data_IF_517698736194
#
_entry.id   IF_517698736194
#
_cell.length_a   1.000
_cell.length_b   1.000
_cell.length_c   1.000
_cell.angle_alpha   90.00
_cell.angle_beta   90.00
_cell.angle_gamma   90.00
#
_symmetry.space_group_name_H-M   'P 1'
#
loop_
_entity.id
_entity.type
_entity.pdbx_description
1 polymer ?
#
# COMPACT_ATOMS: atom_id res chain seq x y z
N UNK A 1 -12.86 3.30 14.19
CA UNK A 1 -12.98 2.33 15.13
C UNK A 1 -13.31 1.89 16.45
N UNK A 2 -13.48 3.26 17.06
CA UNK A 2 -14.74 3.03 18.52
C UNK A 2 -16.09 2.65 18.13
N UNK A 3 -16.29 3.07 17.15
CA UNK A 3 -17.93 2.95 16.72
C UNK A 3 -18.14 1.28 16.26
N UNK A 4 -17.41 1.02 15.43
CA UNK A 4 -17.63 -0.32 14.79
C UNK A 4 -17.09 -1.25 16.33
N UNK A 5 -15.60 -1.37 17.08
CA UNK A 5 -15.34 -1.79 17.92
C UNK A 5 -16.34 -1.89 19.28
N UNK A 6 -16.91 -0.86 19.89
CA UNK A 6 -18.13 -0.80 20.92
C UNK A 6 -19.32 -0.94 20.64
N UNK A 7 -19.53 0.16 19.30
CA UNK A 7 -21.20 0.25 19.33
C UNK A 7 -21.85 -1.15 18.64
N UNK A 8 -21.15 -1.30 17.66
CA UNK A 8 -21.73 -2.95 17.13
C UNK A 8 -21.22 -3.94 17.29
N UNK A 9 -20.06 -4.29 18.21
CA UNK A 9 -19.53 -5.21 18.94
C UNK A 9 -19.67 -6.67 17.71
N UNK A 10 -18.89 -6.22 16.96
CA UNK A 10 -18.89 -7.05 15.79
C UNK A 10 -17.53 -7.57 15.80
N UNK A 11 -16.54 -6.94 16.01
CA UNK A 11 -15.39 -7.36 15.87
C UNK A 11 -15.15 -7.04 17.76
N UNK A 12 -14.19 -8.06 17.86
CA UNK A 12 -13.34 -7.91 19.89
C UNK A 12 -11.90 -7.44 19.52
N UNK A 13 -12.12 -6.42 20.27
CA UNK A 13 -11.45 -5.80 20.41
C UNK A 13 -9.64 -6.39 21.13
N UNK A 14 -10.33 -7.19 22.00
CA UNK A 14 -9.47 -8.57 22.43
C UNK A 14 -9.13 -9.31 21.33
N UNK A 15 -8.28 -9.74 21.29
CA UNK A 15 -7.59 -10.58 19.92
C UNK A 15 -8.05 -12.13 20.95
N UNK A 16 -9.06 -12.62 20.20
CA UNK A 16 -9.99 -14.28 20.47
C UNK A 16 -8.78 -14.84 19.39
N UNK A 17 -8.21 -15.75 19.79
CA UNK A 17 -7.61 -16.63 19.16
C UNK A 17 -8.09 -16.98 18.03
N UNK A 18 -7.72 -16.35 16.74
CA UNK A 18 -8.12 -16.45 15.54
C UNK A 18 -7.49 -15.35 14.61
N UNK A 19 -8.21 -15.68 13.53
CA UNK A 19 -8.14 -15.22 12.39
C UNK A 19 -8.82 -13.58 12.77
N UNK A 20 -9.71 -13.76 13.23
CA UNK A 20 -11.27 -12.67 12.98
C UNK A 20 -10.43 -11.43 13.64
N UNK A 21 -9.68 -11.92 15.01
CA UNK A 21 -8.45 -10.57 15.45
C UNK A 21 -7.57 -9.87 14.76
N UNK A 22 -7.49 -10.10 13.83
CA UNK A 22 -6.45 -9.66 12.80
C UNK A 22 -7.38 -8.86 12.05
N UNK A 23 -8.52 -8.69 11.65
CA UNK A 23 -9.36 -8.49 10.83
C UNK A 23 -10.01 -6.93 11.03
N UNK A 24 -9.91 -6.41 11.93
CA UNK A 24 -9.87 -4.87 12.53
C UNK A 24 -8.94 -4.01 12.34
N UNK A 25 -7.60 -4.38 12.75
CA UNK A 25 -6.42 -3.87 12.94
C UNK A 25 -6.08 -3.82 11.71
N UNK A 26 -6.04 -4.64 10.54
CA UNK A 26 -5.49 -5.08 9.21
C UNK A 26 -6.31 -4.07 8.49
N UNK A 27 -7.68 -3.88 8.14
CA UNK A 27 -8.26 -2.53 7.81
C UNK A 27 -8.48 -0.94 8.12
N UNK A 28 -7.99 -0.95 9.64
CA UNK A 28 -7.60 0.44 9.77
C UNK A 28 -6.52 0.60 9.51
N UNK A 29 -5.71 0.30 8.89
CA UNK A 29 -3.90 -0.01 8.34
C UNK A 29 -4.48 0.38 6.62
N UNK A 30 -5.10 -0.65 6.62
CA UNK A 30 -5.59 -0.68 4.46
C UNK A 30 -6.58 0.65 4.28
N UNK A 31 -7.32 0.78 4.85
CA UNK A 31 -8.30 1.89 4.61
C UNK A 31 -7.55 3.12 4.07
N UNK A 32 -6.85 4.37 4.73
CA UNK A 32 -6.32 4.78 4.60
C UNK A 32 -5.37 5.03 3.45
N UNK A 33 -4.84 4.08 3.11
CA UNK A 33 -4.07 3.43 2.25
C UNK A 33 -4.61 3.25 0.86
N UNK A 34 -5.63 2.52 0.75
CA UNK A 34 -6.78 2.52 -0.02
C UNK A 34 -7.05 3.79 -0.42
N UNK A 35 -7.60 4.72 0.11
CA UNK A 35 -8.02 5.91 -0.13
C UNK A 35 -7.25 6.82 -0.81
N UNK A 36 -5.92 6.53 -0.43
CA UNK A 36 -4.62 7.42 -1.59
C UNK A 36 -4.29 6.36 -2.80
N UNK A 37 -4.39 5.44 -2.74
CA UNK A 37 -4.48 4.65 -4.26
C UNK A 37 -5.45 4.95 -5.01
N UNK A 38 -6.66 5.03 -4.89
CA UNK A 38 -7.96 5.71 -5.48
C UNK A 38 -7.65 6.93 -5.75
N UNK A 39 -7.59 7.77 -4.86
CA UNK A 39 -6.82 8.74 -6.05
C UNK A 39 -5.66 8.78 -6.72
N UNK A 40 -4.79 9.07 -6.35
CA UNK A 40 -3.57 8.24 -7.36
C UNK A 40 -4.02 7.72 -8.53
N UNK A 41 -4.59 6.71 -8.47
CA UNK A 41 -5.27 5.62 -9.99
C UNK A 41 -6.12 6.68 -10.76
N UNK A 42 -7.36 7.55 -9.63
CA UNK A 42 -8.39 8.58 -10.81
C UNK A 42 -7.31 9.47 -11.50
N UNK A 43 -6.31 10.01 -10.28
CA UNK A 43 -5.75 11.34 -11.18
C UNK A 43 -4.74 10.98 -12.22
N UNK A 44 -3.84 9.56 -12.46
CA UNK A 44 -3.38 9.40 -13.48
C UNK A 44 -4.23 8.84 -14.34
N UNK A 45 -5.17 7.90 -14.39
CA UNK A 45 -6.36 8.02 -15.12
C UNK A 45 -6.92 9.41 -16.15
N UNK A 46 -7.30 9.88 -15.26
CA UNK A 46 -7.39 11.26 -16.14
C UNK A 46 -6.81 11.57 -17.02
N UNK A 47 -5.67 11.80 -16.48
CA UNK A 47 -4.33 12.40 -17.32
C UNK A 47 -4.33 11.57 -18.56
N UNK A 48 -4.33 10.30 -18.06
CA UNK A 48 -4.00 9.32 -19.49
C UNK A 48 -5.24 9.99 -20.17
N UNK A 49 -6.46 9.85 -19.92
CA UNK A 49 -7.92 9.65 -20.94
C UNK A 49 -7.99 11.25 -21.68
N UNK A 50 -7.25 12.27 -20.94
CA UNK A 50 -6.89 13.85 -21.86
C UNK A 50 -5.45 13.92 -22.33
N UNK A 51 -4.66 12.48 -23.10
CA UNK A 51 -3.94 12.96 -23.53
C UNK A 51 -3.96 12.90 -25.24
N UNK A 52 -2.78 13.08 -25.72
CA UNK A 52 -3.22 13.10 -27.39
C UNK A 52 -3.37 11.64 -27.81
N UNK A 53 -2.97 10.62 -27.47
CA UNK A 53 -2.77 9.40 -27.68
C UNK A 53 -4.57 9.20 -27.85
N UNK A 54 -5.22 9.31 -26.60
CA UNK A 54 -6.69 9.02 -26.41
C UNK A 54 -7.41 9.94 -27.61
N UNK A 55 -7.12 11.42 -27.65
CA UNK A 55 -7.69 11.75 -28.71
C UNK A 55 -7.61 11.30 -30.04
N UNK A 56 -6.64 10.89 -30.55
CA UNK A 56 -6.46 9.75 -31.52
C UNK A 56 -6.82 8.81 -32.05
N UNK A 57 -7.34 7.91 -30.60
CA UNK A 57 -7.71 6.71 -30.32
C UNK A 57 -9.65 6.82 -30.73
N UNK A 58 -10.09 8.24 -30.35
CA UNK A 58 -11.41 8.90 -30.27
C UNK A 58 -11.68 8.84 -32.01
N UNK A 59 -10.89 9.19 -32.65
CA UNK A 59 -11.13 9.44 -33.93
C UNK A 59 -11.02 8.03 -34.76
N UNK A 60 -10.11 6.95 -34.41
CA UNK A 60 -10.56 5.88 -35.14
C UNK A 60 -11.88 4.83 -34.55
N UNK A 61 -12.60 5.71 -33.75
CA UNK A 61 -13.79 5.36 -33.96
C UNK A 61 -14.02 4.32 -31.89
N UNK A 62 -12.99 4.31 -31.35
CA UNK A 62 -13.03 3.13 -30.18
C UNK A 62 -13.73 4.20 -29.16
N UNK A 63 -14.80 3.49 -28.45
CA UNK A 63 -15.58 3.86 -27.48
C UNK A 63 -14.80 4.33 -26.15
N UNK A 64 -14.98 5.23 -25.71
CA UNK A 64 -14.58 5.59 -24.03
C UNK A 64 -14.37 4.30 -23.45
N UNK A 65 -15.13 3.54 -23.17
CA UNK A 65 -14.73 1.72 -22.40
C UNK A 65 -13.63 1.36 -22.94
N UNK A 66 -13.54 1.25 -23.98
CA UNK A 66 -12.48 0.59 -24.73
C UNK A 66 -10.73 1.42 -24.51
N UNK A 67 -11.38 2.73 -24.69
CA UNK A 67 -10.06 3.66 -24.15
C UNK A 67 -9.43 3.33 -22.95
N UNK A 68 -10.44 3.49 -21.77
CA UNK A 68 -10.36 3.32 -20.77
C UNK A 68 -9.57 2.14 -19.88
N UNK A 69 -10.31 1.18 -20.66
CA UNK A 69 -9.63 -0.36 -19.98
C UNK A 69 -8.78 -0.47 -20.76
N UNK A 70 -8.31 -0.72 -22.02
CA UNK A 70 -7.38 -1.24 -22.58
C UNK A 70 -6.01 -0.26 -22.52
N UNK A 71 -6.39 0.93 -22.41
CA UNK A 71 -4.86 1.75 -22.49
C UNK A 71 -4.81 2.54 -21.61
N UNK A 72 -5.82 3.42 -21.22
CA UNK A 72 -6.08 4.06 -19.85
C UNK A 72 -5.64 3.27 -18.47
N UNK A 73 -5.78 2.23 -18.00
CA UNK A 73 -5.81 1.76 -17.07
C UNK A 73 -4.42 1.21 -17.21
N UNK A 74 -3.85 0.49 -18.19
CA UNK A 74 -2.52 -0.13 -18.49
C UNK A 74 -1.70 0.85 -17.56
N UNK A 75 -1.41 2.22 -18.48
CA UNK A 75 -0.82 3.49 -18.55
C UNK A 75 -1.09 3.99 -16.89
N UNK A 76 -2.19 3.78 -16.22
CA UNK A 76 -1.82 4.47 -14.83
C UNK A 76 -1.52 3.73 -13.94
N UNK A 77 -1.28 2.67 -14.29
CA UNK A 77 -1.17 1.19 -13.22
C UNK A 77 0.60 1.43 -12.17
N UNK A 78 1.41 2.27 -12.95
CA UNK A 78 3.07 2.35 -12.55
C UNK A 78 3.35 3.74 -11.65
N UNK A 79 2.22 4.32 -11.09
CA UNK A 79 1.97 5.39 -10.06
C UNK A 79 1.55 4.85 -8.88
N UNK A 80 0.51 3.75 -9.15
CA UNK A 80 -0.34 2.91 -7.92
C UNK A 80 0.79 2.06 -7.84
N UNK A 81 1.45 1.68 -8.53
CA UNK A 81 2.35 0.70 -8.06
C UNK A 81 3.53 0.83 -7.37
N UNK A 82 4.14 2.15 -7.13
CA UNK A 82 4.65 2.79 -6.75
C UNK A 82 4.72 2.94 -5.66
N UNK A 83 3.27 3.58 -5.44
CA UNK A 83 2.71 3.99 -4.19
C UNK A 83 2.40 2.78 -2.84
N UNK A 84 2.00 1.80 -3.67
CA UNK A 84 1.80 0.94 -2.91
C UNK A 84 3.21 0.06 -2.23
N UNK A 85 4.67 0.37 -2.65
CA UNK A 85 5.83 0.25 -2.11
C UNK A 85 6.56 1.03 -0.95
N UNK A 86 5.79 2.23 -1.08
CA UNK A 86 5.79 3.51 -0.02
C UNK A 86 4.82 3.13 1.16
N UNK A 87 3.45 2.67 0.50
CA UNK A 87 2.42 2.74 1.71
C UNK A 87 2.65 1.56 2.61
N UNK A 88 3.72 0.42 2.37
CA UNK A 88 4.35 -0.86 3.06
C UNK A 88 5.35 -0.21 4.17
N UNK A 89 5.98 0.64 3.59
CA UNK A 89 7.15 1.60 4.40
C UNK A 89 6.04 2.17 6.46
N UNK A 90 4.43 2.65 5.61
CA UNK A 90 4.07 3.48 6.14
C UNK A 90 2.93 2.13 7.48
N UNK A 91 2.87 1.11 6.83
CA UNK A 91 2.05 -0.03 7.12
C UNK A 91 3.05 -0.12 8.17
N UNK A 92 3.89 -0.33 8.09
CA UNK A 92 5.15 -0.95 9.18
C UNK A 92 5.25 -0.42 9.85
N UNK A 93 5.23 0.97 9.82
CA UNK A 93 5.69 1.41 10.86
C UNK A 93 4.39 2.10 12.00
N UNK A 94 3.29 2.07 10.82
CA UNK A 94 2.13 2.36 11.53
C UNK A 94 1.47 1.02 12.38
N UNK A 95 2.11 -0.29 12.01
CA UNK A 95 1.70 -1.58 12.60
C UNK A 95 2.21 -1.67 13.89
N UNK A 96 3.24 -1.13 14.65
CA UNK A 96 4.13 -1.02 15.94
C UNK A 96 2.85 -0.55 16.83
N UNK A 97 2.08 0.62 16.54
CA UNK A 97 0.90 1.02 16.97
C UNK A 97 0.00 0.57 17.52
N UNK A 98 -0.68 -0.07 16.18
CA UNK A 98 -1.88 -0.98 15.76
C UNK A 98 -1.83 -2.40 16.71
N UNK A 99 -0.61 -3.04 17.03
CA UNK A 99 -0.58 -4.13 17.23
C UNK A 99 -0.60 -3.83 19.04
N UNK A 100 -0.28 -2.28 19.59
CA UNK A 100 -0.08 -2.20 20.75
C UNK A 100 -1.65 -1.98 21.21
N UNK A 101 -2.52 -1.50 20.62
CA UNK A 101 -3.96 -0.96 20.86
C UNK A 101 -4.70 -2.18 20.56
N UNK A 102 -4.50 -3.11 20.04
CA UNK A 102 -4.94 -3.85 20.06
C UNK A 102 -4.21 -5.25 20.77
N UNK A 103 -3.34 -5.35 21.13
CA UNK A 103 -2.73 -6.31 21.98
C UNK A 103 -2.23 -7.42 21.36
N UNK A 104 -1.71 -6.91 20.25
CA UNK A 104 -1.30 -8.06 19.34
C UNK A 104 0.26 -8.21 19.44
N UNK A 105 0.76 -9.93 20.00
CA UNK A 105 2.30 -9.76 19.70
C UNK A 105 2.60 -9.99 18.70
N UNK A 106 3.32 -8.46 18.09
CA UNK A 106 4.13 -8.48 16.77
C UNK A 106 5.69 -7.99 16.88
N UNK A 107 6.28 -7.47 15.77
CA UNK A 107 7.50 -7.17 15.74
C UNK A 107 7.74 -5.66 16.28
N UNK A 108 6.86 -5.16 15.55
CA UNK A 108 6.41 -3.40 16.33
C UNK A 108 6.55 -3.28 17.95
N UNK A 109 5.60 -3.85 18.57
CA UNK A 109 5.47 -4.18 20.06
C UNK A 109 6.59 -4.89 20.51
N UNK A 110 7.37 -5.98 19.87
CA UNK A 110 8.49 -5.96 20.73
C UNK A 110 9.93 -5.02 20.59
N UNK A 111 10.03 -4.16 18.85
CA UNK A 111 10.51 -3.35 18.79
C UNK A 111 10.08 -2.06 20.31
N UNK A 112 8.65 -1.81 20.20
CA UNK A 112 8.97 -1.05 21.87
C UNK A 112 9.44 -1.54 23.10
N UNK A 113 8.64 -2.24 23.27
CA UNK A 113 9.87 -3.52 24.72
C UNK A 113 10.91 -2.79 24.64
N UNK A 114 11.75 -3.24 23.18
CA UNK A 114 13.06 -3.17 23.76
C UNK A 114 13.35 -1.90 24.25
N UNK A 115 13.36 -0.68 23.46
CA UNK A 115 13.35 0.88 23.59
C UNK A 115 13.17 1.18 25.13
N UNK A 116 11.73 0.43 25.89
CA UNK A 116 11.71 0.67 26.84
C UNK A 116 12.28 0.25 27.48
N UNK A 117 12.64 -0.94 27.77
CA UNK A 117 13.79 -1.68 28.25
C UNK A 117 15.43 -1.14 28.30
N UNK A 118 15.51 -0.23 27.25
CA UNK A 118 16.64 0.56 26.78
C UNK A 118 17.63 -0.86 26.35
N UNK A 119 17.08 -2.08 25.59
CA UNK A 119 18.09 -2.65 25.05
C UNK A 119 18.15 -2.40 23.22
N UNK A 120 19.17 -1.63 23.09
CA UNK A 120 19.87 -0.81 21.77
C UNK A 120 20.14 -2.36 20.63
N UNK A 121 20.63 -3.04 21.51
CA UNK A 121 21.26 -4.19 20.39
C UNK A 121 19.64 -5.37 19.79
N UNK A 122 18.73 -5.19 20.69
CA UNK A 122 17.82 -5.91 20.05
C UNK A 122 17.22 -5.25 19.54
N UNK A 123 16.93 -3.83 20.10
CA UNK A 123 15.87 -2.67 18.89
C UNK A 123 16.67 -2.37 17.42
N UNK A 124 18.08 -2.19 17.53
CA UNK A 124 18.94 -2.19 16.02
C UNK A 124 18.31 -3.51 15.24
N UNK A 125 18.33 -4.75 15.76
CA UNK A 125 18.05 -6.10 14.93
C UNK A 125 16.81 -5.81 14.56
N UNK A 126 15.65 -5.41 15.08
CA UNK A 126 14.34 -5.35 14.63
C UNK A 126 14.22 -4.24 13.60
N UNK A 127 14.78 -2.93 13.86
CA UNK A 127 15.03 -2.59 13.18
C UNK A 127 15.92 -2.33 11.58
N UNK A 128 16.53 -3.50 11.61
CA UNK A 128 17.32 -3.83 10.58
C UNK A 128 16.30 -4.90 9.56
N UNK A 129 15.42 -5.76 10.52
CA UNK A 129 14.60 -7.06 9.76
C UNK A 129 13.62 -5.98 9.16
N UNK A 130 13.28 -5.35 9.59
CA UNK A 130 12.01 -4.29 9.26
C UNK A 130 12.35 -3.51 8.01
N UNK A 131 13.54 -3.06 7.80
CA UNK A 131 14.40 -2.26 6.56
C UNK A 131 14.44 -3.04 5.80
N UNK A 132 14.92 -4.53 6.07
CA UNK A 132 14.83 -5.93 4.92
C UNK A 132 13.81 -6.09 4.12
N UNK A 133 12.91 -5.95 4.71
CA UNK A 133 11.40 -6.02 4.09
C UNK A 133 11.05 -5.32 3.56
N UNK A 134 11.19 -3.61 3.84
CA UNK A 134 11.08 -3.01 3.25
C UNK A 134 11.57 -2.43 1.42
N UNK A 135 12.74 -3.09 1.84
CA UNK A 135 13.75 -2.41 0.61
C UNK A 135 13.24 -3.66 -0.52
N UNK A 136 12.70 -4.95 0.17
CA UNK A 136 12.34 -6.45 -0.40
C UNK A 136 11.13 -5.94 -1.19
N UNK A 137 10.63 -5.32 -0.04
CA UNK A 137 9.01 -4.79 -0.76
C UNK A 137 8.95 -3.85 -1.98
N UNK A 138 10.01 -2.60 -1.64
CA UNK A 138 10.42 -1.91 -2.49
C UNK A 138 10.78 -2.05 -3.96
N UNK A 139 11.94 -3.30 -3.89
CA UNK A 139 12.48 -3.93 -5.16
C UNK A 139 11.77 -4.79 -5.72
N UNK A 140 10.40 -5.43 -5.35
CA UNK A 140 9.37 -6.19 -5.58
C UNK A 140 8.64 -4.97 -7.13
N UNK A 141 8.24 -4.08 -5.80
CA UNK A 141 7.29 -2.92 -6.88
C UNK A 141 7.66 -2.33 -7.89
N UNK A 142 9.15 -2.19 -8.15
CA UNK A 142 10.20 -1.66 -9.04
C UNK A 142 9.97 -2.64 -9.95
N UNK A 143 10.73 -3.73 -9.97
CA UNK A 143 9.92 -4.94 -10.79
C UNK A 143 9.36 -5.28 -11.43
N UNK A 144 7.87 -5.44 -10.67
CA UNK A 144 6.91 -5.59 -11.28
C UNK A 144 6.46 -4.31 -12.03
N UNK A 145 6.65 -3.04 -11.61
CA UNK A 145 7.16 -1.84 -12.73
C UNK A 145 7.30 -1.67 -14.31
N UNK A 146 8.31 -2.31 -14.19
CA UNK A 146 9.65 -2.57 -15.52
C UNK A 146 8.86 -4.25 -16.11
N UNK A 147 8.21 -4.44 -15.43
CA UNK A 147 7.40 -5.99 -16.06
C UNK A 147 6.08 -5.56 -17.10
N UNK A 148 5.39 -4.47 -16.05
CA UNK A 148 4.12 -3.96 -16.48
C UNK A 148 4.12 -2.71 -17.51
N UNK A 149 5.11 -2.02 -17.82
CA UNK A 149 5.29 -1.31 -18.49
C UNK A 149 6.87 -0.37 -18.82
N UNK A 150 7.13 -1.95 -19.73
CA UNK A 150 8.24 -1.63 -20.28
C UNK A 150 9.21 -0.02 -20.95
N UNK A 151 8.27 0.23 -21.75
CA UNK A 151 8.30 1.41 -22.15
C UNK A 151 9.05 2.74 -21.72
N UNK A 152 8.31 2.94 -20.40
CA UNK A 152 8.91 3.71 -19.48
C UNK A 152 9.78 4.11 -19.02
N UNK A 153 10.87 2.63 -19.17
CA UNK A 153 12.18 3.07 -18.90
C UNK A 153 13.47 3.41 -20.13
N UNK A 154 12.32 3.62 -21.49
CA UNK A 154 13.07 4.10 -22.57
C UNK A 154 13.50 5.68 -22.82
N UNK A 155 12.30 6.35 -21.80
CA UNK A 155 12.11 7.51 -21.58
C UNK A 155 13.46 8.31 -20.95
N UNK A 156 13.71 7.52 -19.89
CA UNK A 156 14.66 8.16 -19.00
C UNK A 156 16.30 8.11 -19.39
N UNK A 157 16.42 7.08 -20.61
CA UNK A 157 17.98 7.03 -20.95
C UNK A 157 18.01 7.89 -22.44
N UNK A 158 16.79 8.81 -23.17
CA UNK A 158 17.23 10.04 -23.98
C UNK A 158 17.14 11.06 -23.17
#
# INVERSE_FOLDING_TARGET
LLLFAVRLSIFSVVPKAGISGYILPSFALAFPSACGAIRVMRSSLLSEISSDYAAYARTRGLSEWQIIVRHGFKNSLPPVITLFGQYLGYMLAGSAVAEKVFSLNGVGTYLISCVVSGDSSAAAACIVIIATVFVIANLAADVINRLICPWMVREIND
#
